data_IF_525854671017
#
_entry.id   IF_525854671017
#
_cell.length_a   1.000
_cell.length_b   1.000
_cell.length_c   1.000
_cell.angle_alpha   90.00
_cell.angle_beta   90.00
_cell.angle_gamma   90.00
#
_symmetry.space_group_name_H-M   'P 1'
#
loop_
_entity.id
_entity.type
_entity.pdbx_description
1 polymer ?
#
# COMPACT_ATOMS: atom_id res chain seq x y z
N UNK A 1 4.64 -12.64 -2.35
CA UNK A 1 5.01 -11.60 -3.23
C UNK A 1 4.38 -10.01 -2.55
N UNK A 2 3.63 -10.52 -2.38
CA UNK A 2 2.67 -8.68 -1.75
C UNK A 2 1.28 -9.29 -1.10
N UNK A 3 0.80 -8.51 -0.45
CA UNK A 3 -0.42 -8.45 0.52
C UNK A 3 -1.60 -6.98 0.23
N UNK A 4 -2.89 -7.00 -0.37
CA UNK A 4 -3.44 -6.04 -0.53
C UNK A 4 -4.21 -6.37 0.92
N UNK A 5 -4.58 -5.20 1.58
CA UNK A 5 -5.20 -5.18 3.10
C UNK A 5 -5.82 -4.27 3.00
N UNK A 6 -7.20 -5.00 3.14
CA UNK A 6 -8.63 -4.45 3.22
C UNK A 6 -8.55 -3.31 5.03
N UNK A 7 -8.18 -1.76 4.94
CA UNK A 7 -8.74 -1.31 5.91
C UNK A 7 -9.41 -1.63 7.13
N UNK A 8 -11.45 -1.27 6.39
CA UNK A 8 -12.21 -1.64 7.04
C UNK A 8 -12.71 -2.94 6.45
N UNK A 9 -12.06 -3.95 7.57
CA UNK A 9 -12.98 -5.36 7.20
C UNK A 9 -14.50 -5.62 7.99
N UNK A 10 -14.97 -6.38 7.78
CA UNK A 10 -16.38 -6.59 8.47
C UNK A 10 -16.27 -7.50 9.90
N UNK A 11 -15.27 -8.04 9.92
CA UNK A 11 -15.15 -8.70 12.01
C UNK A 11 -13.85 -7.85 12.66
N UNK A 12 -12.81 -7.27 11.28
CA UNK A 12 -11.44 -7.01 12.09
C UNK A 12 -11.08 -5.84 11.44
N UNK A 13 -10.37 -5.31 12.26
CA UNK A 13 -9.56 -4.10 12.33
C UNK A 13 -8.47 -4.09 10.99
N UNK A 14 -8.14 -3.73 9.77
CA UNK A 14 -7.36 -4.35 8.82
C UNK A 14 -5.67 -4.02 9.61
N UNK A 15 -5.73 -2.41 10.61
CA UNK A 15 -4.29 -2.02 10.78
C UNK A 15 -4.42 -3.22 12.10
N UNK A 16 -4.98 -4.15 12.87
CA UNK A 16 -4.74 -5.37 13.55
C UNK A 16 -4.16 -6.32 12.92
N UNK A 17 -4.72 -6.66 11.82
CA UNK A 17 -4.26 -7.62 10.64
C UNK A 17 -2.70 -7.55 10.36
N UNK A 18 -2.13 -5.87 9.83
CA UNK A 18 -0.70 -5.49 9.37
C UNK A 18 0.03 -6.33 11.37
N UNK A 19 0.01 -5.36 12.17
CA UNK A 19 0.15 -5.36 13.48
C UNK A 19 0.55 -6.86 13.50
N UNK A 20 -0.81 -8.16 13.54
CA UNK A 20 -0.11 -9.40 13.69
C UNK A 20 0.84 -10.43 12.64
N UNK A 21 0.42 -9.82 11.46
CA UNK A 21 1.41 -9.77 10.36
C UNK A 21 2.85 -9.50 10.78
N UNK A 22 3.44 -8.46 11.10
CA UNK A 22 4.53 -7.83 11.46
C UNK A 22 4.95 -8.58 12.90
N UNK A 23 4.26 -9.24 13.77
CA UNK A 23 5.00 -10.11 14.50
C UNK A 23 5.02 -11.53 14.27
N UNK A 24 4.23 -11.87 12.96
CA UNK A 24 4.65 -13.02 12.56
C UNK A 24 5.79 -13.66 11.84
N UNK A 25 6.57 -14.55 12.22
CA UNK A 25 8.00 -14.71 12.32
C UNK A 25 8.54 -14.72 10.34
N UNK A 26 7.57 -15.14 9.29
CA UNK A 26 7.11 -15.51 8.16
C UNK A 26 6.28 -14.32 7.43
N UNK A 27 5.78 -13.79 8.19
CA UNK A 27 5.36 -12.29 7.67
C UNK A 27 5.58 -11.57 7.38
N UNK A 28 6.68 -11.23 8.84
CA UNK A 28 6.93 -9.41 9.01
C UNK A 28 7.66 -8.80 7.98
N UNK A 29 7.83 -9.75 7.17
CA UNK A 29 8.46 -8.73 6.10
C UNK A 29 8.10 -8.98 5.00
N UNK A 30 6.77 -9.19 4.43
CA UNK A 30 6.09 -9.03 3.29
C UNK A 30 5.56 -8.00 2.96
N UNK A 31 5.41 -7.27 1.91
CA UNK A 31 4.80 -6.25 1.46
C UNK A 31 3.67 -6.02 1.48
N UNK A 32 2.90 -5.03 2.04
CA UNK A 32 1.56 -4.42 2.07
C UNK A 32 1.37 -2.86 1.86
N UNK A 33 0.11 -3.44 0.97
CA UNK A 33 -0.56 -2.18 0.56
C UNK A 33 -1.61 -2.21 0.70
N UNK A 34 -2.37 -0.95 1.37
CA UNK A 34 -3.42 -1.30 2.13
C UNK A 34 -4.94 -0.80 1.56
N UNK A 35 -5.91 -1.40 0.92
CA UNK A 35 -6.78 -0.31 0.94
C UNK A 35 -8.04 -0.20 1.45
N UNK A 36 -8.47 1.26 1.41
CA UNK A 36 -9.37 1.63 2.46
C UNK A 36 -10.58 2.91 1.90
N UNK A 37 -11.62 2.96 2.37
CA UNK A 37 -12.85 3.37 2.40
C UNK A 37 -12.00 5.18 3.04
N UNK A 38 -12.20 6.02 1.67
CA UNK A 38 -12.01 7.82 2.02
C UNK A 38 -12.21 8.21 3.43
N UNK A 39 -13.25 7.77 4.39
CA UNK A 39 -13.36 8.08 5.43
C UNK A 39 -12.18 7.40 6.64
N UNK A 40 -11.35 6.58 6.07
CA UNK A 40 -10.63 6.34 7.27
C UNK A 40 -8.85 6.95 6.81
N UNK A 41 -8.94 8.09 5.38
CA UNK A 41 -7.82 8.56 5.30
C UNK A 41 -6.81 8.74 6.55
N UNK A 42 -7.29 9.46 7.15
CA UNK A 42 -6.52 10.46 8.51
C UNK A 42 -6.12 9.11 9.58
N UNK A 43 -6.96 8.58 9.58
CA UNK A 43 -6.64 7.14 10.71
C UNK A 43 -5.23 6.71 10.17
N UNK A 44 -5.37 6.02 9.12
CA UNK A 44 -4.22 5.42 7.83
C UNK A 44 -2.61 6.30 7.97
N UNK A 45 -2.84 7.50 7.51
CA UNK A 45 -1.50 8.67 7.46
C UNK A 45 -1.06 8.32 8.70
N UNK A 46 -1.61 8.47 10.12
CA UNK A 46 -1.29 8.34 11.49
C UNK A 46 -0.31 6.71 12.12
N UNK A 47 -1.26 5.65 11.03
CA UNK A 47 -1.01 4.61 11.68
C UNK A 47 0.19 3.99 10.63
N UNK A 48 0.64 4.25 9.14
CA UNK A 48 0.80 3.87 8.35
C UNK A 48 2.31 4.26 8.11
N UNK A 49 3.17 5.07 8.75
CA UNK A 49 4.36 5.96 8.75
C UNK A 49 5.26 5.32 8.53
N UNK A 50 5.76 3.64 8.59
CA UNK A 50 6.89 3.30 8.16
C UNK A 50 6.23 1.41 7.96
N UNK A 51 5.27 0.98 8.09
CA UNK A 51 5.33 -0.35 7.59
C UNK A 51 4.46 -0.96 6.76
N UNK A 52 4.14 0.09 5.84
CA UNK A 52 4.00 -0.46 4.53
C UNK A 52 4.44 0.19 3.17
N UNK A 53 4.18 -0.22 1.82
CA UNK A 53 4.64 -0.06 1.04
C UNK A 53 3.89 1.52 0.45
N UNK A 54 2.22 1.43 0.56
CA UNK A 54 1.25 2.44 0.18
C UNK A 54 0.15 2.06 0.28
N UNK A 55 -1.25 2.87 0.16
CA UNK A 55 -2.40 2.92 0.25
C UNK A 55 -3.16 3.42 -0.39
N UNK A 56 -4.18 3.06 -0.90
CA UNK A 56 -5.28 3.21 -1.91
C UNK A 56 -6.90 3.93 -1.07
N UNK A 57 -6.92 4.93 -1.19
CA UNK A 57 -8.85 5.28 -0.96
C UNK A 57 -9.10 4.67 -2.09
N UNK A 58 -10.75 4.43 -2.06
CA UNK A 58 -11.59 4.11 -2.20
C UNK A 58 -12.17 5.04 -2.80
N UNK A 59 -13.35 5.42 -3.96
CA UNK A 59 -12.50 4.29 -5.25
C UNK A 59 -11.40 5.05 -5.61
N UNK A 60 -10.81 3.67 -5.82
CA UNK A 60 -9.25 3.95 -7.09
C UNK A 60 -9.55 3.47 -8.22
N UNK A 61 -8.60 3.92 -9.08
CA UNK A 61 -8.04 2.88 -10.46
C UNK A 61 -7.37 1.60 -10.38
N UNK A 62 -7.95 0.95 -11.02
CA UNK A 62 -7.34 -0.58 -10.67
C UNK A 62 -6.08 -0.66 -11.72
N UNK A 63 -5.78 0.54 -12.88
CA UNK A 63 -4.40 0.66 -13.23
C UNK A 63 -3.77 0.93 -12.50
N UNK A 64 -3.72 1.61 -11.50
CA UNK A 64 -2.71 2.41 -10.71
C UNK A 64 -2.70 1.42 -9.38
N UNK A 65 -2.89 0.93 -8.84
CA UNK A 65 -3.39 -0.67 -8.06
C UNK A 65 -2.42 -1.19 -8.69
N UNK A 66 -2.46 -1.67 -9.78
CA UNK A 66 -1.64 -2.77 -10.80
C UNK A 66 -0.03 -1.96 -10.95
N UNK A 67 -0.05 -1.06 -11.28
CA UNK A 67 1.25 -0.58 -11.68
C UNK A 67 1.83 -0.43 -9.84
N UNK A 68 0.79 -0.15 -9.20
CA UNK A 68 1.79 -0.16 -7.50
C UNK A 68 2.02 -1.33 -7.03
N UNK A 69 1.36 -2.77 -7.55
CA UNK A 69 1.93 -3.66 -7.24
C UNK A 69 2.95 -4.11 -7.73
N UNK A 70 3.26 -3.88 -9.05
CA UNK A 70 4.59 -4.21 -10.11
C UNK A 70 5.43 -3.62 -9.55
N UNK A 71 5.52 -2.19 -9.06
CA UNK A 71 6.55 -1.29 -8.77
C UNK A 71 6.98 -2.04 -7.30
N UNK A 72 5.77 -2.30 -6.19
CA UNK A 72 6.40 -3.24 -4.97
C UNK A 72 7.53 -4.68 -5.24
N UNK A 73 6.80 -5.09 -6.00
CA UNK A 73 7.39 -6.75 -6.51
C UNK A 73 8.97 -6.59 -6.94
N UNK A 74 9.02 -5.23 -7.90
CA UNK A 74 10.52 -4.90 -8.72
C UNK A 74 10.28 -5.47 -9.60
N UNK A 75 9.16 -5.18 -10.72
CA UNK A 75 9.10 -5.09 -12.01
C UNK A 75 9.51 -4.07 -12.97
N UNK A 76 10.48 -4.03 -13.90
CA UNK A 76 10.97 -2.90 -14.63
C UNK A 76 9.66 -2.07 -15.30
N UNK A 77 9.11 -1.11 -14.73
CA UNK A 77 8.48 -0.39 -15.35
C UNK A 77 8.43 -0.72 -17.18
N UNK A 78 7.44 -0.68 -17.94
CA UNK A 78 7.08 -1.36 -19.23
C UNK A 78 7.42 0.06 -19.62
N UNK A 79 8.60 1.17 -20.05
CA UNK A 79 8.42 2.78 -20.65
C UNK A 79 9.23 3.62 -20.09
N UNK A 80 10.02 3.79 -20.73
CA UNK A 80 11.49 4.86 -20.53
C UNK A 80 10.81 5.96 -19.23
N UNK A 81 11.80 6.17 -18.43
CA UNK A 81 12.22 7.27 -17.60
C UNK A 81 10.59 7.97 -17.24
N UNK A 82 9.48 7.31 -17.18
CA UNK A 82 8.29 8.01 -16.51
C UNK A 82 9.07 8.12 -14.58
N UNK A 83 9.18 9.44 -14.42
CA UNK A 83 8.93 9.80 -13.31
C UNK A 83 7.22 9.32 -12.45
N UNK A 84 7.04 8.10 -12.17
CA UNK A 84 6.02 7.43 -11.73
C UNK A 84 5.89 8.04 -10.58
N UNK A 85 5.75 8.79 -10.23
CA UNK A 85 4.54 9.77 -9.38
C UNK A 85 2.97 8.88 -9.15
N UNK A 86 3.24 8.07 -8.68
CA UNK A 86 1.87 7.22 -8.42
C UNK A 86 1.26 8.17 -7.09
N UNK A 87 0.17 8.38 -7.86
CA UNK A 87 -1.05 9.30 -6.65
C UNK A 87 -1.36 8.36 -5.54
N UNK A 88 -0.67 8.08 -4.70
CA UNK A 88 -0.90 7.46 -3.00
C UNK A 88 -2.39 8.09 -2.71
N UNK A 89 -3.20 9.34 -3.04
CA UNK A 89 -4.35 9.66 -2.58
C UNK A 89 -3.45 10.82 -1.27
N UNK A 90 -2.88 11.49 -1.47
CA UNK A 90 -1.95 12.67 -0.74
C UNK A 90 -0.42 12.90 -0.64
N UNK A 91 0.31 14.01 -1.27
CA UNK A 91 1.20 14.11 -0.68
C UNK A 91 2.53 13.67 -0.37
N UNK A 92 2.68 12.31 -0.73
CA UNK A 92 3.89 11.30 -0.92
C UNK A 92 3.99 10.80 -2.21
N UNK A 93 4.71 11.70 -2.94
CA UNK A 93 5.73 10.99 -4.24
C UNK A 93 6.97 10.21 -3.17
N UNK A 94 6.77 8.92 -3.00
CA UNK A 94 7.96 8.36 -2.74
C UNK A 94 8.75 8.01 -4.10
N UNK A 95 10.48 8.53 -4.26
CA UNK A 95 11.39 8.25 -5.62
C UNK A 95 11.87 6.79 -5.38
N UNK A 96 12.05 6.06 -6.13
CA UNK A 96 13.01 5.22 -6.17
C UNK A 96 12.54 3.80 -5.98
N UNK A 97 11.92 3.10 -6.61
CA UNK A 97 12.73 1.60 -6.57
C UNK A 97 14.34 1.88 -6.80
N UNK A 98 14.87 1.05 -5.98
CA UNK A 98 16.02 0.42 -5.63
C UNK A 98 16.15 -1.34 -5.77
#
# INVERSE_FOLDING_TARGET
DVVLLGAALPDVDGLKVLAKMRSHPVLKDVPVIVLAPDAARDRLLKALQSDVQGYFTEPFEVDDLLLAVKTVLGFPGTGAEADLTVDWGDDRSVPGAR
#
